data_IF_835118878631
#
_entry.id   IF_835118878631
#
_cell.length_a   1.000
_cell.length_b   1.000
_cell.length_c   1.000
_cell.angle_alpha   90.00
_cell.angle_beta   90.00
_cell.angle_gamma   90.00
#
_symmetry.space_group_name_H-M   'P 1'
#
loop_
_entity.id
_entity.type
_entity.pdbx_description
1 polymer ?
#
# COMPACT_ATOMS: atom_id res chain seq x y z
N UNK A 1 -23.97 -2.19 -14.50
CA UNK A 1 -23.80 -2.11 -14.51
C UNK A 1 -23.01 -2.35 -13.01
N UNK A 2 -22.69 -1.76 -12.72
CA UNK A 2 -21.84 -1.71 -11.80
C UNK A 2 -22.03 -2.24 -11.06
N UNK A 3 -22.52 -3.24 -10.56
CA UNK A 3 -22.54 -4.17 -10.20
C UNK A 3 -21.75 -4.91 -9.80
N UNK A 4 -20.59 -5.09 -11.22
CA UNK A 4 -20.21 -6.35 -11.24
C UNK A 4 -19.32 -5.46 -10.54
N UNK A 5 -18.84 -4.68 -10.25
CA UNK A 5 -18.18 -4.44 -9.42
C UNK A 5 -17.55 -4.58 -8.50
N UNK A 6 -17.32 -5.73 -8.24
CA UNK A 6 -17.10 -6.02 -6.95
C UNK A 6 -15.80 -5.84 -6.12
N UNK A 7 -15.15 -5.83 -5.03
CA UNK A 7 -14.23 -5.47 -4.77
C UNK A 7 -12.82 -5.93 -4.88
N UNK A 8 -12.47 -5.72 -6.42
CA UNK A 8 -11.59 -6.15 -7.23
C UNK A 8 -10.52 -5.22 -7.22
N UNK A 9 -9.91 -4.90 -8.39
CA UNK A 9 -9.12 -3.95 -8.63
C UNK A 9 -9.45 -2.77 -8.64
N UNK A 10 -10.34 -2.73 -9.03
CA UNK A 10 -11.28 -0.88 -9.28
C UNK A 10 -11.44 -0.59 -7.36
N UNK A 11 -12.10 -1.42 -6.97
CA UNK A 11 -12.02 -1.01 -4.91
C UNK A 11 -10.68 -0.70 -4.76
N UNK A 12 -9.45 -1.57 -4.84
CA UNK A 12 -8.15 -1.72 -4.26
C UNK A 12 -7.68 -0.37 -4.80
N UNK A 13 -7.93 -0.19 -5.96
CA UNK A 13 -7.28 1.25 -6.74
C UNK A 13 -7.60 1.97 -5.88
N UNK A 14 -9.40 2.37 -6.06
CA UNK A 14 -10.03 3.54 -5.07
C UNK A 14 -9.06 3.50 -3.62
N UNK A 15 -8.82 2.82 -2.91
CA UNK A 15 -8.40 2.98 -1.51
C UNK A 15 -6.86 3.07 -1.37
N UNK A 16 -5.78 2.94 -2.83
CA UNK A 16 -4.70 3.59 -2.84
C UNK A 16 -4.77 5.10 -3.23
N UNK A 17 -5.78 5.38 -3.83
CA UNK A 17 -5.75 6.59 -3.81
C UNK A 17 -6.36 7.74 -3.14
N UNK A 18 -7.18 7.37 -2.03
CA UNK A 18 -7.65 7.77 -0.78
C UNK A 18 -6.31 7.85 0.43
N UNK A 19 -5.51 6.50 0.28
CA UNK A 19 -4.54 6.58 1.42
C UNK A 19 -3.40 7.51 0.40
N UNK A 20 -3.23 7.82 -0.69
CA UNK A 20 -2.03 8.79 -1.52
C UNK A 20 -2.45 10.07 -0.85
N UNK A 21 -3.81 10.43 -1.05
CA UNK A 21 -4.34 11.76 -0.88
C UNK A 21 -4.25 12.21 1.03
N UNK A 22 -4.44 10.90 1.51
CA UNK A 22 -4.37 11.69 3.03
C UNK A 22 -2.62 11.34 3.39
N UNK A 23 -1.54 10.91 2.81
CA UNK A 23 -0.48 10.62 2.88
C UNK A 23 -0.30 12.25 2.54
N UNK A 24 -0.47 13.16 1.37
CA UNK A 24 -0.19 14.38 0.85
C UNK A 24 -0.65 15.14 2.36
N UNK A 25 -1.83 14.87 2.29
CA UNK A 25 -2.70 15.92 3.65
C UNK A 25 -1.41 15.64 5.04
N UNK A 26 -1.36 14.71 5.30
CA UNK A 26 -0.15 14.28 6.72
C UNK A 26 1.14 15.32 5.87
N UNK A 27 1.53 14.87 5.14
CA UNK A 27 3.02 16.02 4.35
C UNK A 27 2.85 17.21 5.02
N UNK A 28 1.84 18.04 4.18
CA UNK A 28 1.08 19.28 4.70
C UNK A 28 1.20 19.63 5.96
N UNK A 29 0.66 18.61 6.80
CA UNK A 29 0.62 19.41 8.21
C UNK A 29 1.87 18.71 8.86
N UNK A 30 2.76 18.68 8.39
CA UNK A 30 4.09 18.10 9.22
C UNK A 30 3.47 16.79 9.77
N UNK A 31 2.70 16.19 9.39
CA UNK A 31 2.93 14.70 10.29
C UNK A 31 3.52 13.44 9.78
N UNK A 32 4.98 13.59 9.55
CA UNK A 32 5.89 12.92 9.20
C UNK A 32 5.42 11.00 9.72
N UNK A 33 5.04 11.23 10.79
CA UNK A 33 5.30 10.40 11.13
C UNK A 33 4.48 8.88 10.35
N UNK A 34 3.06 9.37 10.24
CA UNK A 34 2.11 8.86 9.56
C UNK A 34 1.79 8.65 8.13
N UNK A 35 2.87 9.98 7.44
CA UNK A 35 3.11 9.73 6.09
C UNK A 35 3.75 8.52 5.63
N UNK A 36 4.62 8.02 6.03
CA UNK A 36 5.34 6.34 5.82
C UNK A 36 4.56 5.82 5.43
N UNK A 37 3.58 5.62 7.13
CA UNK A 37 2.28 4.62 6.88
C UNK A 37 1.56 4.57 6.24
N UNK A 38 0.81 5.57 5.81
CA UNK A 38 0.02 6.19 4.22
C UNK A 38 0.42 5.72 3.11
N UNK A 39 2.26 6.00 3.09
CA UNK A 39 2.45 5.85 2.16
C UNK A 39 2.74 3.91 1.52
N UNK A 40 2.92 3.18 3.02
CA UNK A 40 2.95 2.04 2.46
C UNK A 40 1.65 1.45 2.56
N UNK A 41 0.56 1.72 2.72
CA UNK A 41 -0.58 1.87 2.65
C UNK A 41 -1.01 2.10 0.78
N UNK A 42 -0.49 2.89 0.51
CA UNK A 42 -0.93 3.41 -0.82
C UNK A 42 -0.07 1.84 -1.63
N UNK A 43 1.37 1.40 -1.31
CA UNK A 43 1.88 0.98 -2.08
C UNK A 43 1.30 -0.55 -2.37
N UNK A 44 0.42 -0.96 -0.83
CA UNK A 44 -0.02 -2.12 -0.50
C UNK A 44 -1.18 -2.39 -1.44
N UNK A 45 -1.84 -1.39 -1.42
CA UNK A 45 -3.37 -1.14 -2.07
C UNK A 45 -3.29 -1.17 -3.79
N UNK A 46 -2.49 -0.53 -3.88
CA UNK A 46 -2.01 -0.94 -5.26
C UNK A 46 -1.41 -1.86 -6.12
N UNK A 47 -1.10 -2.66 -5.24
CA UNK A 47 -0.18 -3.75 -5.97
C UNK A 47 -1.61 -4.85 -5.61
N UNK A 48 -2.84 -4.74 -3.89
CA UNK A 48 -3.30 -5.86 -4.54
C UNK A 48 -4.34 -5.25 -4.98
N UNK A 49 -4.57 -4.51 -5.97
CA UNK A 49 -5.63 -4.00 -7.15
C UNK A 49 -4.76 -5.02 -8.29
N UNK A 50 -3.62 -4.56 -8.35
CA UNK A 50 -2.62 -5.85 -9.47
C UNK A 50 -3.26 -7.20 -9.61
N UNK A 51 -3.33 -7.38 -8.12
CA UNK A 51 -3.50 -8.62 -7.80
C UNK A 51 -4.66 -9.04 -8.65
N UNK A 52 -5.90 -8.51 -7.79
CA UNK A 52 -7.01 -8.83 -8.11
C UNK A 52 -7.09 -8.55 -9.89
N UNK A 53 -6.83 -7.96 -10.45
CA UNK A 53 -7.00 -7.71 -11.67
C UNK A 53 -6.86 -8.70 -12.75
N UNK A 54 -5.29 -9.54 -12.33
CA UNK A 54 -4.71 -10.58 -12.95
C UNK A 54 -5.85 -11.76 -12.75
N UNK A 55 -5.98 -12.20 -11.17
CA UNK A 55 -6.13 -13.27 -10.65
C UNK A 55 -8.04 -13.44 -10.30
N UNK A 56 -8.50 -12.16 -10.70
CA UNK A 56 -10.17 -11.56 -10.87
C UNK A 56 -10.78 -13.21 -9.19
N UNK A 57 -10.00 -12.79 -8.11
CA UNK A 57 -10.30 -13.04 -6.67
C UNK A 57 -9.77 -11.93 -6.05
N UNK A 58 -10.07 -11.76 -4.39
CA UNK A 58 -9.62 -11.07 -3.34
C UNK A 58 -8.31 -11.35 -3.26
N UNK A 59 -7.55 -10.34 -3.15
CA UNK A 59 -6.17 -10.61 -2.69
C UNK A 59 -6.13 -11.01 -1.47
N UNK A 60 -5.00 -11.63 -1.06
CA UNK A 60 -4.44 -12.30 0.22
C UNK A 60 -4.20 -11.53 1.32
N UNK A 61 -4.12 -11.74 2.28
CA UNK A 61 -3.96 -10.40 3.67
C UNK A 61 -2.80 -10.59 3.76
N UNK A 62 -2.17 -10.29 3.06
CA UNK A 62 -0.41 -10.22 3.11
C UNK A 62 -0.03 -8.38 3.18
N UNK A 63 0.65 -8.28 4.07
CA UNK A 63 0.90 -6.60 4.15
C UNK A 63 2.86 -5.99 4.05
N UNK A 64 3.18 -7.38 3.81
CA UNK A 64 4.75 -6.93 3.08
C UNK A 64 4.84 -6.68 1.83
N UNK A 65 5.26 -5.88 1.42
CA UNK A 65 5.38 -5.22 0.28
C UNK A 65 6.12 -6.22 -0.69
N UNK A 66 7.22 -6.21 -0.09
CA UNK A 66 8.40 -7.27 -0.64
C UNK A 66 7.66 -8.81 -1.24
N UNK A 67 6.41 -9.19 -0.42
CA UNK A 67 6.19 -10.08 -0.99
C UNK A 67 5.05 -10.39 -1.80
N UNK A 68 3.93 -9.07 -1.60
CA UNK A 68 3.53 -8.47 -2.46
C UNK A 68 3.87 -8.42 -4.11
N UNK A 69 4.73 -7.62 -4.01
CA UNK A 69 5.77 -7.30 -5.43
C UNK A 69 6.12 -8.63 -6.01
N UNK A 70 6.24 -9.78 -5.22
CA UNK A 70 6.68 -11.06 -5.90
C UNK A 70 5.44 -11.59 -6.34
N UNK A 71 4.22 -11.44 -5.59
CA UNK A 71 3.30 -12.14 -5.79
C UNK A 71 2.57 -11.62 -7.08
N UNK A 72 2.35 -10.34 -7.17
CA UNK A 72 2.46 -9.79 -8.64
C UNK A 72 3.03 -9.79 -9.93
N UNK A 73 4.69 -10.49 -9.20
CA UNK A 73 5.30 -11.00 -10.75
C UNK A 73 6.02 -9.52 -11.28
N UNK A 74 6.23 -8.22 -10.40
CA UNK A 74 6.70 -7.03 -10.66
C UNK A 74 7.91 -6.67 -10.41
N UNK A 75 8.71 -7.62 -9.50
CA UNK A 75 9.81 -7.42 -8.82
C UNK A 75 11.13 -6.98 -9.76
N UNK A 76 10.81 -7.54 -10.88
CA UNK A 76 12.24 -7.29 -11.72
C UNK A 76 11.29 -6.53 -12.83
N UNK A 77 10.41 -5.68 -12.78
CA UNK A 77 9.84 -4.62 -14.15
C UNK A 77 9.50 -3.44 -13.38
N UNK A 78 9.75 -3.31 -12.18
CA UNK A 78 9.74 -1.71 -11.32
C UNK A 78 11.09 -1.06 -11.67
N UNK A 79 11.01 0.62 -12.22
CA UNK A 79 12.34 1.11 -11.78
C UNK A 79 13.11 1.06 -10.17
N UNK A 80 14.25 0.99 -10.48
CA UNK A 80 15.37 0.77 -9.02
C UNK A 80 14.88 1.13 -7.98
N UNK A 81 14.74 2.67 -8.46
CA UNK A 81 14.37 3.59 -7.71
C UNK A 81 13.08 2.96 -6.33
N UNK A 82 12.49 3.51 -7.37
CA UNK A 82 11.01 2.75 -7.26
C UNK A 82 11.29 1.62 -5.95
N UNK A 83 11.90 0.28 -6.35
CA UNK A 83 12.00 -0.97 -5.88
C UNK A 83 12.50 -0.35 -4.27
N UNK A 84 13.93 0.31 -4.45
CA UNK A 84 14.01 1.19 -3.08
C UNK A 84 13.17 1.45 -2.09
N UNK A 85 12.32 2.42 -2.60
CA UNK A 85 11.52 3.15 -1.80
C UNK A 85 10.44 1.99 -1.15
N UNK A 86 10.41 1.50 -1.82
CA UNK A 86 9.38 -0.01 -1.26
C UNK A 86 9.95 -0.53 -0.34
N UNK A 87 11.33 -1.31 -0.70
CA UNK A 87 11.86 -1.52 0.62
C UNK A 87 12.17 -0.79 1.67
N UNK A 88 12.48 0.35 1.64
CA UNK A 88 12.22 1.64 2.79
C UNK A 88 11.04 1.61 3.59
N UNK A 89 10.05 1.88 2.86
CA UNK A 89 8.67 1.51 3.51
C UNK A 89 8.05 0.34 4.39
N UNK A 90 8.79 -0.60 3.60
CA UNK A 90 8.27 -1.95 3.71
C UNK A 90 8.25 -2.12 5.69
N UNK A 91 8.91 -1.72 6.33
CA UNK A 91 9.16 -1.88 7.92
C UNK A 91 7.93 -0.72 9.06
N UNK A 92 7.65 0.08 7.95
CA UNK A 92 6.41 1.34 8.24
C UNK A 92 5.61 0.42 8.51
N UNK A 93 4.47 0.11 7.92
CA UNK A 93 3.47 -1.14 8.43
C UNK A 93 3.03 -1.20 9.69
N UNK A 94 3.80 -1.77 10.25
CA UNK A 94 3.81 -1.88 11.63
C UNK A 94 3.58 -1.10 12.92
N UNK A 95 5.39 0.28 12.90
CA UNK A 95 5.80 0.96 13.28
C UNK A 95 4.64 1.93 13.63
N UNK A 96 4.33 2.80 12.30
CA UNK A 96 3.40 3.77 11.98
C UNK A 96 2.29 3.79 12.15
N UNK A 97 1.40 2.20 12.25
CA UNK A 97 0.56 2.00 12.53
C UNK A 97 -0.22 2.08 14.13
N UNK A 98 0.80 1.73 15.30
CA UNK A 98 0.95 1.68 16.37
C UNK A 98 1.39 2.58 16.68
N UNK A 99 1.63 4.04 17.02
CA UNK A 99 2.74 4.80 17.41
C UNK A 99 2.45 5.14 19.02
N UNK A 100 1.05 5.49 19.07
CA UNK A 100 1.12 5.35 20.74
C UNK A 100 1.64 4.08 21.25
N UNK A 101 1.41 3.02 20.83
CA UNK A 101 1.94 1.96 21.67
C UNK A 101 3.22 1.28 22.15
N UNK A 102 3.86 2.28 20.37
CA UNK A 102 5.25 2.28 20.94
C UNK A 102 5.83 3.15 21.26
N UNK A 103 5.16 4.29 21.62
CA UNK A 103 5.97 5.14 22.28
C UNK A 103 5.54 5.09 24.16
N UNK A 104 4.63 4.26 24.34
CA UNK A 104 4.22 4.03 25.22
C UNK A 104 5.19 3.03 26.14
N UNK A 105 5.71 2.31 25.25
CA UNK A 105 6.98 1.52 25.52
C UNK A 105 8.08 2.47 26.19
#
# INVERSE_FOLDING_TARGET
MGVSQLPTDNYWLSLAYYDLQTAEAMLQSKRYLYVGFRCHQTIEKALKAIYAQNNNEVPPKIHNLARLLKLVELEDDIPHDLFNVIHELNPLNVASRYPDEDLAI
#
